data_IF_603306024667
#
_entry.id   IF_603306024667
#
_cell.length_a   1.000
_cell.length_b   1.000
_cell.length_c   1.000
_cell.angle_alpha   90.00
_cell.angle_beta   90.00
_cell.angle_gamma   90.00
#
_symmetry.space_group_name_H-M   'P 1'
#
loop_
_entity.id
_entity.type
_entity.pdbx_description
1 polymer ?
2 polymer ?
3 non-polymer ?
4 water ?
#
# COMPACT_ATOMS: atom_id res chain seq x y z
N UNK A 24 -23.68 19.08 6.64
CA UNK A 24 -22.53 19.28 5.75
C UNK A 24 -22.62 18.45 4.48
N UNK A 25 -22.11 18.99 3.38
CA UNK A 25 -22.21 18.34 2.08
C UNK A 25 -21.38 17.06 2.08
N UNK A 26 -21.99 15.96 1.63
CA UNK A 26 -21.34 14.67 1.51
C UNK A 26 -21.42 14.21 0.06
N UNK A 27 -20.39 13.48 -0.37
CA UNK A 27 -20.30 12.94 -1.73
C UNK A 27 -20.57 11.44 -1.68
N UNK A 28 -21.57 10.98 -2.44
CA UNK A 28 -21.88 9.56 -2.47
C UNK A 28 -21.32 9.01 -3.77
N UNK A 29 -20.26 8.22 -3.66
CA UNK A 29 -19.55 7.70 -4.82
C UNK A 29 -19.93 6.24 -5.06
N UNK A 30 -20.13 5.89 -6.33
CA UNK A 30 -20.48 4.53 -6.72
C UNK A 30 -19.89 4.24 -8.10
N UNK A 31 -19.61 2.97 -8.41
CA UNK A 31 -19.64 1.83 -7.48
C UNK A 31 -18.43 1.90 -6.59
N UNK A 32 -18.37 1.06 -5.56
CA UNK A 32 -17.17 1.04 -4.75
C UNK A 32 -16.04 0.25 -5.41
N UNK A 33 -16.37 -0.62 -6.35
CA UNK A 33 -15.36 -1.32 -7.13
C UNK A 33 -15.98 -1.78 -8.45
N UNK A 34 -15.11 -1.97 -9.44
CA UNK A 34 -15.54 -2.48 -10.72
C UNK A 34 -14.35 -3.13 -11.40
N UNK A 35 -14.65 -4.04 -12.31
CA UNK A 35 -13.65 -4.71 -13.10
C UNK A 35 -14.03 -4.56 -14.57
N UNK A 36 -13.07 -4.13 -15.40
CA UNK A 36 -13.31 -3.94 -16.82
C UNK A 36 -12.09 -4.39 -17.60
N UNK A 37 -12.29 -4.71 -18.88
CA UNK A 37 -11.18 -5.14 -19.73
C UNK A 37 -10.46 -3.94 -20.33
N UNK A 38 -9.24 -4.18 -20.82
CA UNK A 38 -8.48 -3.16 -21.51
C UNK A 38 -9.28 -2.66 -22.69
N UNK A 39 -9.27 -1.34 -22.90
CA UNK A 39 -10.08 -0.69 -23.92
C UNK A 39 -11.51 -0.37 -23.52
N UNK A 40 -12.03 -0.97 -22.45
CA UNK A 40 -13.39 -0.72 -22.04
C UNK A 40 -13.58 0.73 -21.57
N UNK A 41 -14.84 1.18 -21.60
CA UNK A 41 -15.23 2.47 -21.09
C UNK A 41 -15.71 2.32 -19.66
N UNK A 42 -15.22 3.18 -18.77
CA UNK A 42 -15.49 3.09 -17.34
C UNK A 42 -16.08 4.42 -16.88
N UNK A 43 -17.16 4.37 -16.10
CA UNK A 43 -17.79 5.59 -15.60
C UNK A 43 -18.01 5.47 -14.10
N UNK A 44 -17.61 6.51 -13.39
CA UNK A 44 -17.69 6.58 -11.95
C UNK A 44 -18.53 7.81 -11.60
N UNK A 45 -19.39 7.67 -10.59
CA UNK A 45 -20.36 8.69 -10.25
C UNK A 45 -20.16 9.17 -8.82
N UNK A 46 -20.15 10.50 -8.64
CA UNK A 46 -20.18 11.12 -7.32
C UNK A 46 -21.42 12.01 -7.25
N UNK A 47 -22.25 11.79 -6.26
CA UNK A 47 -23.49 12.54 -6.12
C UNK A 47 -23.37 13.44 -4.91
N UNK A 48 -23.54 14.74 -5.13
CA UNK A 48 -23.42 15.73 -4.07
C UNK A 48 -24.72 15.81 -3.26
N UNK A 49 -24.60 15.83 -1.93
CA UNK A 49 -25.78 15.84 -1.09
C UNK A 49 -26.55 17.16 -1.20
N UNK A 50 -25.87 18.26 -1.49
CA UNK A 50 -26.52 19.39 -2.14
C UNK A 50 -25.51 20.07 -3.07
N UNK A 51 -25.98 21.09 -3.77
CA UNK A 51 -25.25 21.70 -4.85
C UNK A 51 -23.81 22.02 -4.50
N UNK A 52 -22.89 21.60 -5.36
CA UNK A 52 -21.47 21.90 -5.27
C UNK A 52 -21.08 22.61 -6.56
N UNK A 53 -20.30 23.68 -6.45
CA UNK A 53 -19.94 24.41 -7.66
C UNK A 53 -19.04 23.56 -8.56
N UNK A 54 -19.24 23.68 -9.87
CA UNK A 54 -18.40 23.01 -10.86
C UNK A 54 -16.93 23.28 -10.61
N UNK A 55 -16.60 24.52 -10.25
CA UNK A 55 -15.23 24.90 -9.98
C UNK A 55 -14.60 24.09 -8.86
N UNK A 56 -15.41 23.54 -7.96
CA UNK A 56 -14.94 23.05 -6.67
C UNK A 56 -15.15 21.55 -6.48
N UNK A 57 -15.27 20.80 -7.57
CA UNK A 57 -15.35 19.34 -7.53
C UNK A 57 -14.17 18.78 -8.31
N UNK A 58 -13.32 17.99 -7.64
CA UNK A 58 -12.12 17.45 -8.25
C UNK A 58 -12.07 15.93 -8.07
N UNK A 59 -11.19 15.30 -8.87
CA UNK A 59 -11.03 13.85 -8.90
C UNK A 59 -9.55 13.50 -8.71
N UNK A 60 -9.28 12.47 -7.93
CA UNK A 60 -7.92 12.01 -7.67
C UNK A 60 -7.78 10.54 -8.03
N UNK A 61 -6.56 10.18 -8.42
CA UNK A 61 -6.19 8.80 -8.71
C UNK A 61 -5.13 8.36 -7.71
N UNK A 62 -5.37 7.27 -7.02
CA UNK A 62 -4.43 6.81 -5.99
C UNK A 62 -4.03 5.39 -6.28
N UNK A 63 -2.78 5.22 -6.66
CA UNK A 63 -2.22 3.91 -6.88
C UNK A 63 -1.70 3.33 -5.56
N UNK A 64 -1.71 2.01 -5.43
CA UNK A 64 -1.31 1.38 -4.17
C UNK A 64 0.06 1.85 -3.70
N UNK A 65 0.14 2.22 -2.42
CA UNK A 65 1.37 2.73 -1.82
C UNK A 65 1.74 4.15 -2.19
N UNK A 66 0.88 4.88 -2.89
CA UNK A 66 1.22 6.20 -3.39
C UNK A 66 0.28 7.25 -2.80
N UNK A 67 0.76 8.49 -2.76
CA UNK A 67 -0.12 9.60 -2.47
C UNK A 67 -1.14 9.76 -3.59
N UNK A 68 -2.33 10.24 -3.28
CA UNK A 68 -3.30 10.54 -4.34
C UNK A 68 -2.72 11.51 -5.35
N UNK A 69 -3.19 11.41 -6.59
CA UNK A 69 -2.73 12.30 -7.64
C UNK A 69 -3.91 13.04 -8.24
N UNK A 70 -3.79 14.33 -8.41
CA UNK A 70 -4.82 15.12 -9.03
C UNK A 70 -5.03 14.65 -10.46
N UNK A 71 -6.25 14.27 -10.79
CA UNK A 71 -6.56 13.74 -12.07
C UNK A 71 -7.31 14.72 -12.96
N UNK A 72 -8.36 15.28 -12.43
CA UNK A 72 -9.22 16.24 -13.06
C UNK A 72 -9.58 17.28 -12.02
N UNK A 73 -9.55 18.54 -12.39
CA UNK A 73 -9.94 19.59 -11.48
C UNK A 73 -11.10 20.41 -12.07
N UNK A 74 -11.89 20.99 -11.16
CA UNK A 74 -13.06 21.80 -11.52
C UNK A 74 -13.93 21.08 -12.54
N UNK A 75 -14.32 19.85 -12.19
CA UNK A 75 -15.28 19.02 -12.90
C UNK A 75 -14.71 18.38 -14.18
N UNK A 76 -13.96 19.13 -14.99
CA UNK A 76 -13.66 18.66 -16.34
C UNK A 76 -12.29 19.02 -16.87
N UNK A 77 -11.42 19.65 -16.09
CA UNK A 77 -10.12 20.10 -16.60
C UNK A 77 -9.05 19.07 -16.26
N UNK A 78 -8.32 18.61 -17.27
CA UNK A 78 -7.30 17.58 -17.06
C UNK A 78 -6.11 18.19 -16.35
N UNK A 79 -5.68 17.55 -15.26
CA UNK A 79 -4.47 17.99 -14.59
C UNK A 79 -3.28 17.81 -15.53
N UNK A 80 -2.17 18.45 -15.17
CA UNK A 80 -0.98 18.43 -16.03
C UNK A 80 -0.53 17.00 -16.27
N UNK A 81 -0.39 16.64 -17.55
CA UNK A 81 0.15 15.34 -17.90
C UNK A 81 -0.80 14.18 -17.75
N UNK A 82 -2.10 14.43 -17.66
CA UNK A 82 -3.06 13.34 -17.58
C UNK A 82 -3.53 13.02 -19.00
N UNK A 83 -3.56 11.75 -19.40
CA UNK A 83 -3.98 11.41 -20.78
C UNK A 83 -5.42 11.76 -21.07
N UNK A 84 -5.70 11.98 -22.35
CA UNK A 84 -6.99 12.46 -22.79
C UNK A 84 -8.10 11.44 -22.63
N UNK A 85 -7.79 10.17 -22.38
CA UNK A 85 -8.87 9.21 -22.16
C UNK A 85 -9.66 9.47 -20.87
N UNK A 86 -9.14 10.29 -19.95
CA UNK A 86 -9.88 10.71 -18.76
C UNK A 86 -10.70 11.96 -19.07
N UNK A 87 -11.95 11.98 -18.62
CA UNK A 87 -12.75 13.20 -18.68
C UNK A 87 -13.75 13.22 -17.52
N UNK A 88 -14.26 14.42 -17.21
CA UNK A 88 -15.34 14.57 -16.26
C UNK A 88 -16.39 15.55 -16.76
N UNK A 89 -17.60 15.41 -16.23
CA UNK A 89 -18.71 16.28 -16.51
C UNK A 89 -19.60 16.40 -15.27
N UNK A 90 -20.55 17.32 -15.33
CA UNK A 90 -21.53 17.51 -14.27
C UNK A 90 -22.93 17.57 -14.85
N UNK A 91 -23.89 17.00 -14.13
CA UNK A 91 -25.31 17.12 -14.45
C UNK A 91 -26.01 17.37 -13.12
N UNK A 92 -26.40 18.62 -12.88
CA UNK A 92 -26.97 19.01 -11.59
C UNK A 92 -26.04 18.65 -10.43
N UNK A 93 -26.55 17.87 -9.49
CA UNK A 93 -25.78 17.41 -8.34
C UNK A 93 -24.96 16.14 -8.62
N UNK A 94 -24.98 15.61 -9.86
CA UNK A 94 -24.31 14.35 -10.18
C UNK A 94 -23.07 14.62 -11.03
N UNK A 95 -21.92 14.15 -10.55
CA UNK A 95 -20.66 14.31 -11.27
C UNK A 95 -20.18 12.95 -11.76
N UNK A 96 -19.60 12.93 -12.97
CA UNK A 96 -19.16 11.69 -13.58
C UNK A 96 -17.68 11.78 -13.96
N UNK A 97 -16.92 10.74 -13.63
CA UNK A 97 -15.57 10.57 -14.15
C UNK A 97 -15.60 9.44 -15.18
N UNK A 98 -15.09 9.71 -16.37
CA UNK A 98 -15.10 8.72 -17.43
C UNK A 98 -13.66 8.42 -17.87
N UNK A 99 -13.34 7.13 -17.98
CA UNK A 99 -12.15 6.63 -18.64
C UNK A 99 -12.63 6.01 -19.95
N UNK A 100 -12.24 6.59 -21.09
CA UNK A 100 -12.86 6.12 -22.33
C UNK A 100 -12.29 4.79 -22.79
N UNK A 101 -10.99 4.54 -22.56
CA UNK A 101 -10.32 3.32 -23.03
C UNK A 101 -9.39 2.84 -21.91
N UNK A 102 -9.86 1.90 -21.10
CA UNK A 102 -9.12 1.46 -19.93
C UNK A 102 -7.79 0.87 -20.33
N UNK A 103 -6.67 1.42 -19.74
CA UNK A 103 -5.31 0.89 -19.82
C UNK A 103 -4.95 0.15 -18.54
N UNK A 104 -4.08 -0.87 -18.62
CA UNK A 104 -3.80 -1.66 -17.41
C UNK A 104 -3.19 -0.84 -16.29
N UNK A 105 -2.47 0.24 -16.61
CA UNK A 105 -1.95 1.12 -15.58
C UNK A 105 -3.01 2.04 -14.97
N UNK A 106 -4.27 1.94 -15.40
CA UNK A 106 -5.31 2.73 -14.75
C UNK A 106 -5.85 2.06 -13.49
N UNK A 107 -5.33 0.89 -13.15
CA UNK A 107 -5.68 0.24 -11.90
C UNK A 107 -5.34 1.16 -10.75
N UNK A 108 -6.36 1.53 -9.97
CA UNK A 108 -6.21 2.49 -8.87
C UNK A 108 -7.55 2.63 -8.16
N UNK A 109 -7.53 3.39 -7.08
CA UNK A 109 -8.75 3.84 -6.44
C UNK A 109 -8.94 5.31 -6.79
N UNK A 110 -10.15 5.66 -7.22
CA UNK A 110 -10.48 7.01 -7.67
C UNK A 110 -11.38 7.68 -6.64
N UNK A 111 -11.08 8.94 -6.29
CA UNK A 111 -11.82 9.67 -5.27
C UNK A 111 -12.26 11.01 -5.81
N UNK A 112 -13.53 11.35 -5.63
CA UNK A 112 -13.90 12.74 -5.82
C UNK A 112 -13.71 13.51 -4.51
N UNK A 113 -13.61 14.84 -4.65
CA UNK A 113 -13.39 15.75 -3.54
C UNK A 113 -14.13 17.04 -3.86
N UNK A 114 -14.95 17.51 -2.93
CA UNK A 114 -15.64 18.79 -3.06
C UNK A 114 -15.05 19.80 -2.08
N UNK A 115 -15.18 21.07 -2.45
CA UNK A 115 -14.93 22.17 -1.53
C UNK A 115 -16.21 22.99 -1.37
N UNK A 116 -16.54 23.36 -0.17
CA UNK A 116 -17.72 24.15 0.11
C UNK A 116 -17.62 24.80 1.47
N UNK A 117 -16.41 25.10 1.88
CA UNK A 117 -16.16 25.64 3.17
C UNK A 117 -15.25 24.63 3.83
N UNK A 118 -15.73 23.41 3.96
CA UNK A 118 -14.96 22.30 4.45
C UNK A 118 -14.69 21.47 3.22
N UNK A 119 -14.01 20.36 3.39
CA UNK A 119 -13.70 19.44 2.31
C UNK A 119 -14.16 18.07 2.73
N UNK A 120 -14.72 17.31 1.78
CA UNK A 120 -14.90 15.88 1.97
C UNK A 120 -14.57 15.19 0.67
N UNK A 121 -14.30 13.89 0.76
CA UNK A 121 -14.02 13.01 -0.35
C UNK A 121 -15.16 12.00 -0.52
N UNK A 122 -15.40 11.56 -1.74
CA UNK A 122 -16.19 10.36 -1.93
C UNK A 122 -15.49 9.16 -1.33
N UNK A 123 -16.22 8.07 -1.14
CA UNK A 123 -15.65 6.90 -0.47
C UNK A 123 -14.68 6.13 -1.37
N UNK A 124 -14.62 6.44 -2.66
CA UNK A 124 -13.63 5.83 -3.53
C UNK A 124 -14.20 4.73 -4.41
N UNK A 125 -13.61 4.58 -5.59
CA UNK A 125 -13.94 3.48 -6.51
C UNK A 125 -12.65 2.75 -6.88
N UNK A 126 -12.59 1.47 -6.58
CA UNK A 126 -11.43 0.67 -6.95
C UNK A 126 -11.64 0.08 -8.34
N UNK A 127 -10.81 0.48 -9.28
CA UNK A 127 -10.89 -0.01 -10.65
C UNK A 127 -9.85 -1.13 -10.81
N UNK A 128 -10.35 -2.32 -11.12
CA UNK A 128 -9.53 -3.49 -11.40
C UNK A 128 -9.62 -3.86 -12.87
N UNK A 129 -8.57 -4.50 -13.39
CA UNK A 129 -8.51 -4.88 -14.79
C UNK A 129 -8.86 -6.35 -14.94
N UNK A 130 -9.81 -6.63 -15.81
CA UNK A 130 -10.09 -7.98 -16.29
C UNK A 130 -9.13 -8.33 -17.43
N UNK A 131 -8.55 -9.53 -17.39
CA UNK A 131 -7.60 -9.98 -18.41
C UNK A 131 -7.77 -11.49 -18.58
N UNK A 132 -7.01 -12.08 -19.51
CA UNK A 132 -7.17 -13.50 -19.77
C UNK A 132 -6.62 -14.31 -18.59
N UNK A 133 -7.09 -15.56 -18.49
CA UNK A 133 -6.62 -16.44 -17.43
C UNK A 133 -5.12 -16.66 -17.55
N UNK A 134 -4.45 -16.71 -16.41
CA UNK A 134 -3.04 -17.04 -16.37
C UNK A 134 -2.80 -17.97 -15.19
N UNK A 135 -2.24 -19.13 -15.47
CA UNK A 135 -1.88 -20.08 -14.41
C UNK A 135 -0.72 -19.54 -13.59
N UNK A 136 -0.72 -19.76 -12.29
CA UNK A 136 0.42 -19.38 -11.46
C UNK A 136 1.58 -20.35 -11.63
N UNK A 137 2.79 -19.81 -11.51
CA UNK A 137 3.99 -20.60 -11.28
C UNK A 137 4.09 -20.88 -9.78
N UNK A 138 4.19 -22.15 -9.42
CA UNK A 138 4.20 -22.56 -8.01
C UNK A 138 5.62 -22.89 -7.59
N UNK A 139 6.06 -22.27 -6.49
CA UNK A 139 7.34 -22.54 -5.87
C UNK A 139 7.15 -22.75 -4.37
N UNK A 140 8.00 -23.58 -3.79
CA UNK A 140 7.99 -23.88 -2.35
C UNK A 140 9.39 -23.68 -1.82
N UNK A 141 9.49 -23.16 -0.59
CA UNK A 141 10.76 -22.84 0.03
C UNK A 141 10.81 -23.47 1.41
N UNK A 142 11.86 -24.23 1.73
CA UNK A 142 12.02 -24.74 3.09
C UNK A 142 12.57 -23.66 4.01
N UNK A 143 12.33 -23.77 5.32
CA UNK A 143 12.98 -22.85 6.27
C UNK A 143 14.49 -22.87 6.13
N UNK A 144 15.09 -21.70 6.37
CA UNK A 144 16.54 -21.57 6.29
C UNK A 144 17.21 -22.13 7.55
N UNK A 145 18.52 -22.38 7.45
CA UNK A 145 19.25 -22.81 8.62
C UNK A 145 19.19 -21.74 9.70
N UNK A 146 19.44 -20.48 9.31
CA UNK A 146 19.45 -19.37 10.25
C UNK A 146 18.14 -19.27 11.03
N UNK A 147 17.03 -19.71 10.44
CA UNK A 147 15.75 -19.53 11.12
C UNK A 147 15.51 -20.65 12.13
N UNK A 148 15.87 -21.87 11.79
CA UNK A 148 15.72 -22.96 12.74
C UNK A 148 16.60 -22.73 13.96
N UNK A 149 17.81 -22.20 13.76
CA UNK A 149 18.66 -21.81 14.88
C UNK A 149 17.91 -20.90 15.85
N UNK A 150 16.91 -20.17 15.37
CA UNK A 150 16.08 -19.32 16.23
C UNK A 150 14.88 -20.05 16.83
N UNK A 151 14.62 -21.29 16.46
CA UNK A 151 13.56 -22.05 17.09
C UNK A 151 12.20 -22.02 16.41
N UNK A 152 12.08 -21.40 15.23
CA UNK A 152 10.86 -21.43 14.42
C UNK A 152 11.18 -21.84 13.00
N UNK A 153 10.22 -22.48 12.34
CA UNK A 153 10.36 -22.86 10.93
C UNK A 153 9.21 -22.26 10.13
N UNK A 154 9.55 -21.50 9.10
CA UNK A 154 8.56 -20.94 8.20
C UNK A 154 8.72 -21.59 6.84
N UNK A 155 7.65 -22.19 6.34
CA UNK A 155 7.64 -22.77 5.00
C UNK A 155 6.77 -21.88 4.11
N UNK A 156 7.34 -21.46 2.99
CA UNK A 156 6.73 -20.45 2.12
C UNK A 156 6.37 -21.11 0.80
N UNK A 157 5.10 -20.99 0.42
CA UNK A 157 4.59 -21.40 -0.90
C UNK A 157 4.28 -20.14 -1.70
N UNK A 158 4.92 -20.01 -2.87
CA UNK A 158 4.79 -18.83 -3.73
C UNK A 158 4.01 -19.19 -4.98
N UNK A 159 2.93 -18.45 -5.25
CA UNK A 159 2.16 -18.52 -6.48
C UNK A 159 2.41 -17.22 -7.24
N UNK A 160 2.95 -17.32 -8.46
CA UNK A 160 3.42 -16.14 -9.18
C UNK A 160 2.60 -15.86 -10.44
N UNK A 161 2.20 -14.59 -10.59
CA UNK A 161 1.68 -14.01 -11.84
C UNK A 161 0.50 -14.81 -12.39
N UNK A 162 -0.61 -14.73 -11.69
CA UNK A 162 -1.80 -15.46 -12.08
C UNK A 162 -3.02 -14.53 -12.13
N UNK A 163 -4.02 -14.97 -12.88
CA UNK A 163 -5.30 -14.30 -12.99
C UNK A 163 -6.29 -15.40 -13.35
N UNK A 164 -7.47 -15.45 -12.72
CA UNK A 164 -8.00 -14.49 -11.74
C UNK A 164 -7.40 -14.66 -10.35
N UNK A 165 -7.91 -13.85 -9.43
CA UNK A 165 -7.31 -13.70 -8.11
C UNK A 165 -7.58 -14.91 -7.22
N UNK A 166 -8.73 -15.54 -7.37
CA UNK A 166 -9.12 -16.62 -6.49
C UNK A 166 -8.23 -17.84 -6.72
N UNK A 167 -7.60 -18.30 -5.64
CA UNK A 167 -6.70 -19.43 -5.70
C UNK A 167 -6.78 -20.13 -4.36
N UNK A 168 -6.76 -21.46 -4.37
CA UNK A 168 -6.81 -22.25 -3.15
C UNK A 168 -5.44 -22.85 -2.91
N UNK A 169 -4.88 -22.59 -1.74
CA UNK A 169 -3.58 -23.13 -1.36
C UNK A 169 -3.80 -24.04 -0.16
N UNK A 170 -3.41 -25.31 -0.30
CA UNK A 170 -3.55 -26.29 0.76
C UNK A 170 -2.18 -26.80 1.16
N UNK A 171 -1.92 -26.84 2.45
CA UNK A 171 -0.68 -27.38 2.97
C UNK A 171 -0.90 -28.82 3.42
N UNK A 172 0.06 -29.69 3.09
CA UNK A 172 0.03 -31.08 3.51
C UNK A 172 1.40 -31.44 4.06
N UNK A 173 1.43 -31.90 5.31
CA UNK A 173 2.65 -32.33 5.99
C UNK A 173 2.54 -33.84 6.20
N UNK A 174 3.53 -34.58 5.72
CA UNK A 174 3.45 -36.04 5.62
C UNK A 174 2.03 -36.45 5.20
N UNK A 175 1.60 -35.85 4.09
CA UNK A 175 0.29 -36.00 3.47
C UNK A 175 -0.89 -35.79 4.43
N UNK A 176 -0.66 -35.12 5.56
CA UNK A 176 -1.76 -34.73 6.44
C UNK A 176 -2.13 -33.28 6.16
N UNK A 177 -3.42 -33.02 5.98
CA UNK A 177 -3.87 -31.69 5.58
C UNK A 177 -3.83 -30.74 6.77
N UNK A 178 -3.12 -29.63 6.60
CA UNK A 178 -2.95 -28.65 7.67
C UNK A 178 -4.16 -27.73 7.80
N UNK A 179 -4.27 -27.10 8.96
CA UNK A 179 -5.37 -26.20 9.24
C UNK A 179 -4.95 -25.23 10.33
N UNK A 180 -5.22 -23.94 10.11
CA UNK A 180 -5.01 -22.93 11.12
C UNK A 180 -3.58 -22.47 11.32
N UNK A 181 -2.59 -23.08 10.68
CA UNK A 181 -1.20 -22.70 10.92
C UNK A 181 -0.53 -22.07 9.68
N UNK A 182 -1.30 -21.41 8.83
CA UNK A 182 -0.70 -20.68 7.71
C UNK A 182 -1.48 -19.40 7.48
N UNK A 183 -0.85 -18.45 6.79
CA UNK A 183 -1.53 -17.21 6.44
C UNK A 183 -1.02 -16.71 5.10
N UNK A 184 -1.93 -16.08 4.36
CA UNK A 184 -1.74 -15.69 2.97
C UNK A 184 -1.59 -14.18 2.87
N UNK A 185 -0.82 -13.75 1.89
CA UNK A 185 -0.70 -12.37 1.50
C UNK A 185 -0.80 -12.32 -0.02
N UNK A 186 -1.48 -11.35 -0.57
CA UNK A 186 -1.61 -11.22 -2.02
C UNK A 186 -1.24 -9.83 -2.48
N UNK A 187 -0.49 -9.73 -3.54
CA UNK A 187 -0.10 -8.44 -4.07
C UNK A 187 -1.21 -7.72 -4.80
N UNK A 188 -0.99 -6.47 -5.04
CA UNK A 188 -1.91 -5.66 -5.75
C UNK A 188 -1.71 -5.99 -7.22
N UNK A 189 -2.76 -5.93 -7.99
CA UNK A 189 -2.73 -6.20 -9.42
C UNK A 189 -1.58 -5.44 -10.09
N UNK A 190 -0.75 -6.18 -10.82
CA UNK A 190 0.36 -5.59 -11.55
C UNK A 190 -0.14 -4.59 -12.59
N UNK A 191 0.53 -3.44 -12.69
CA UNK A 191 0.06 -2.35 -13.54
C UNK A 191 0.33 -2.58 -15.03
N UNK A 192 1.14 -3.57 -15.38
CA UNK A 192 1.46 -3.86 -16.77
C UNK A 192 0.75 -5.11 -17.30
N UNK A 193 0.90 -6.26 -16.62
CA UNK A 193 0.29 -7.50 -17.08
C UNK A 193 -0.96 -7.89 -16.29
N UNK A 194 -1.34 -7.13 -15.25
CA UNK A 194 -2.62 -7.29 -14.55
C UNK A 194 -2.75 -8.60 -13.78
N UNK A 195 -1.65 -9.30 -13.52
CA UNK A 195 -1.68 -10.53 -12.74
C UNK A 195 -1.52 -10.22 -11.25
N UNK A 196 -1.79 -11.21 -10.42
CA UNK A 196 -1.60 -11.13 -9.01
C UNK A 196 -0.55 -12.13 -8.63
N UNK A 197 0.03 -11.98 -7.44
CA UNK A 197 1.00 -12.90 -6.89
C UNK A 197 0.57 -13.18 -5.47
N UNK A 198 0.79 -14.39 -5.01
CA UNK A 198 0.37 -14.79 -3.70
C UNK A 198 1.38 -15.58 -2.92
N UNK A 199 1.52 -15.28 -1.63
CA UNK A 199 2.42 -16.01 -0.75
C UNK A 199 1.60 -16.69 0.34
N UNK A 200 1.99 -17.91 0.68
CA UNK A 200 1.38 -18.65 1.78
C UNK A 200 2.51 -19.17 2.66
N UNK A 201 2.47 -18.83 3.94
CA UNK A 201 3.55 -19.15 4.87
C UNK A 201 3.00 -20.06 5.96
N UNK A 202 3.66 -21.21 6.13
CA UNK A 202 3.32 -22.19 7.17
C UNK A 202 4.31 -22.05 8.30
N UNK A 203 3.82 -21.81 9.52
CA UNK A 203 4.70 -21.56 10.65
C UNK A 203 4.62 -22.73 11.62
N UNK A 204 5.77 -23.34 11.90
CA UNK A 204 5.89 -24.33 12.97
C UNK A 204 7.05 -23.93 13.87
N UNK A 205 7.08 -24.57 15.02
CA UNK A 205 8.19 -24.44 15.91
C UNK A 205 9.21 -25.34 15.26
N UNK A 206 10.47 -25.10 15.52
CA UNK A 206 11.53 -25.89 14.97
C UNK A 206 11.40 -27.30 15.43
N UNK A 207 10.95 -27.45 16.65
CA UNK A 207 10.77 -28.75 17.23
C UNK A 207 9.80 -29.58 16.42
N UNK A 208 8.74 -28.97 15.98
CA UNK A 208 7.76 -29.71 15.19
C UNK A 208 8.16 -29.86 13.75
N UNK A 209 8.94 -28.92 13.20
CA UNK A 209 9.44 -29.09 11.85
C UNK A 209 10.31 -30.34 11.75
N UNK A 210 11.08 -30.64 12.80
CA UNK A 210 12.00 -31.75 12.74
C UNK A 210 11.34 -33.10 12.94
N UNK A 211 10.08 -33.13 13.38
CA UNK A 211 9.34 -34.38 13.55
C UNK A 211 8.39 -34.64 12.39
N UNK A 212 8.78 -34.26 11.17
CA UNK A 212 8.01 -34.52 9.95
C UNK A 212 8.96 -34.45 8.76
N UNK A 213 8.63 -35.18 7.70
CA UNK A 213 9.52 -35.35 6.55
C UNK A 213 9.08 -34.60 5.31
N UNK A 214 7.83 -34.77 4.91
CA UNK A 214 7.33 -34.29 3.63
C UNK A 214 6.50 -33.03 3.85
N UNK A 215 6.92 -31.94 3.21
CA UNK A 215 6.20 -30.66 3.26
C UNK A 215 5.74 -30.31 1.85
N UNK A 216 4.43 -30.10 1.68
CA UNK A 216 3.86 -29.88 0.35
C UNK A 216 2.73 -28.86 0.39
N UNK A 217 2.66 -28.02 -0.64
CA UNK A 217 1.50 -27.16 -0.89
C UNK A 217 0.87 -27.51 -2.23
N UNK A 218 -0.45 -27.66 -2.23
CA UNK A 218 -1.25 -28.04 -3.39
C UNK A 218 -2.10 -26.85 -3.81
N UNK A 219 -1.94 -26.42 -5.06
CA UNK A 219 -2.54 -25.20 -5.58
C UNK A 219 -3.67 -25.56 -6.56
N UNK A 220 -4.85 -25.03 -6.31
CA UNK A 220 -5.99 -25.13 -7.21
C UNK A 220 -6.32 -23.75 -7.77
N UNK A 221 -6.38 -23.64 -9.07
CA UNK A 221 -6.66 -22.40 -9.77
C UNK A 221 -7.32 -22.71 -11.09
N UNK A 222 -8.09 -21.78 -11.60
CA UNK A 222 -8.84 -21.92 -12.81
C UNK A 222 -7.96 -22.21 -14.00
N UNK A 223 -6.79 -21.63 -14.03
CA UNK A 223 -5.88 -21.84 -15.11
C UNK A 223 -5.11 -23.15 -15.11
N UNK A 224 -5.39 -24.02 -14.16
CA UNK A 224 -4.70 -25.30 -14.08
C UNK A 224 -5.70 -26.42 -14.33
N UNK A 225 -5.35 -27.34 -15.24
CA UNK A 225 -6.23 -28.48 -15.51
C UNK A 225 -6.37 -29.36 -14.27
N UNK A 226 -5.25 -29.60 -13.57
CA UNK A 226 -5.20 -30.40 -12.36
C UNK A 226 -4.43 -29.65 -11.28
N UNK A 227 -4.87 -29.77 -10.01
CA UNK A 227 -4.10 -29.20 -8.89
C UNK A 227 -2.61 -29.45 -8.98
N UNK A 228 -1.81 -28.43 -8.70
CA UNK A 228 -0.36 -28.53 -8.76
C UNK A 228 0.18 -28.63 -7.34
N UNK A 229 0.97 -29.67 -7.08
CA UNK A 229 1.62 -29.85 -5.79
C UNK A 229 3.10 -29.55 -5.95
N UNK A 230 3.64 -28.80 -5.00
CA UNK A 230 5.08 -28.57 -4.91
C UNK A 230 5.54 -29.01 -3.52
N UNK A 231 6.68 -29.67 -3.45
CA UNK A 231 7.04 -30.36 -2.23
C UNK A 231 8.55 -30.43 -2.07
N UNK A 232 8.95 -30.81 -0.87
CA UNK A 232 10.33 -31.13 -0.54
C UNK A 232 10.30 -32.05 0.68
N UNK A 233 11.38 -32.84 0.83
CA UNK A 233 11.59 -33.65 2.02
C UNK A 233 12.67 -32.99 2.87
N UNK A 234 12.41 -32.88 4.17
CA UNK A 234 13.28 -32.15 5.09
C UNK A 234 14.75 -32.56 5.03
N UNK B 27 10.86 22.95 -9.14
CA UNK B 27 10.13 21.71 -8.92
C UNK B 27 9.53 21.58 -7.51
N UNK B 28 8.20 21.57 -7.45
CA UNK B 28 7.49 21.59 -6.17
C UNK B 28 7.57 20.22 -5.51
N UNK B 29 7.85 20.21 -4.21
CA UNK B 29 7.94 18.98 -3.45
C UNK B 29 7.49 19.22 -2.01
N UNK B 30 6.75 18.27 -1.47
CA UNK B 30 6.42 18.25 -0.04
C UNK B 30 6.97 16.97 0.56
N UNK B 31 7.82 17.10 1.57
CA UNK B 31 8.46 15.95 2.21
C UNK B 31 8.00 15.89 3.66
N UNK B 32 7.37 14.78 4.03
CA UNK B 32 6.86 14.57 5.39
C UNK B 32 7.89 13.82 6.23
N UNK B 33 7.81 14.02 7.54
CA UNK B 33 8.48 13.18 8.52
C UNK B 33 7.75 13.31 9.86
N UNK B 34 8.17 12.48 10.80
CA UNK B 34 7.65 12.50 12.15
C UNK B 34 6.65 11.43 12.45
N UNK B 35 6.43 10.51 11.55
CA UNK B 35 5.52 9.41 11.80
C UNK B 35 6.09 8.46 12.85
N UNK B 36 5.32 7.41 13.11
CA UNK B 36 5.83 6.38 13.98
C UNK B 36 4.79 5.82 14.92
N UNK B 37 5.29 5.33 16.06
CA UNK B 37 4.49 4.62 17.03
C UNK B 37 4.16 5.54 18.19
N UNK B 38 2.91 5.52 18.62
CA UNK B 38 2.47 6.35 19.73
C UNK B 38 1.55 5.50 20.59
N UNK B 39 1.72 5.61 21.90
CA UNK B 39 0.87 4.82 22.77
C UNK B 39 -0.51 5.45 22.85
N UNK B 40 -1.56 4.65 23.05
CA UNK B 40 -2.92 5.21 23.17
C UNK B 40 -2.95 6.33 24.20
N UNK B 41 -3.61 7.42 23.86
CA UNK B 41 -3.57 8.64 24.65
C UNK B 41 -2.36 9.54 24.41
N UNK B 42 -1.35 9.09 23.67
CA UNK B 42 -0.16 9.90 23.45
C UNK B 42 -0.34 10.99 22.39
N UNK B 43 0.74 11.69 22.13
CA UNK B 43 0.83 12.75 21.19
C UNK B 43 1.90 12.49 20.18
N UNK B 44 1.81 13.18 19.07
CA UNK B 44 2.77 13.13 18.00
C UNK B 44 2.76 14.35 17.11
N UNK B 45 3.92 14.72 16.61
CA UNK B 45 4.08 15.85 15.73
C UNK B 45 4.63 15.50 14.35
N UNK B 46 3.85 15.73 13.34
CA UNK B 46 4.27 15.53 11.96
C UNK B 46 4.73 16.84 11.33
N UNK B 47 5.66 16.75 10.40
CA UNK B 47 6.13 17.94 9.72
C UNK B 47 6.06 17.72 8.21
N UNK B 48 5.92 18.82 7.50
CA UNK B 48 5.74 18.83 6.05
C UNK B 48 6.66 19.92 5.52
N UNK B 49 7.80 19.52 4.98
CA UNK B 49 8.79 20.46 4.47
C UNK B 49 8.49 20.74 3.01
N UNK B 50 8.19 21.99 2.69
CA UNK B 50 7.79 22.37 1.35
C UNK B 50 8.95 23.02 0.62
N UNK B 51 9.08 22.73 -0.67
CA UNK B 51 10.13 23.37 -1.43
C UNK B 51 9.68 23.59 -2.87
N UNK B 52 10.36 24.51 -3.54
CA UNK B 52 10.16 24.74 -4.96
C UNK B 52 9.14 25.82 -5.28
N UNK B 53 8.74 26.61 -4.30
CA UNK B 53 7.74 27.65 -4.53
C UNK B 53 7.82 28.59 -3.34
N UNK B 54 7.18 29.75 -3.48
CA UNK B 54 7.14 30.71 -2.39
C UNK B 54 6.12 30.23 -1.36
N UNK B 55 6.61 29.72 -0.24
CA UNK B 55 5.80 29.18 0.86
C UNK B 55 4.51 29.87 1.22
N UNK B 56 4.54 31.17 1.35
CA UNK B 56 3.39 31.95 1.73
C UNK B 56 2.29 32.03 0.71
N UNK B 57 2.55 31.61 -0.50
CA UNK B 57 1.57 31.67 -1.55
C UNK B 57 0.54 30.55 -1.63
N UNK B 58 0.66 29.52 -0.82
CA UNK B 58 -0.27 28.40 -0.90
C UNK B 58 -0.60 27.91 0.49
N UNK B 59 -1.82 27.44 0.66
CA UNK B 59 -2.13 26.80 1.94
C UNK B 59 -1.65 25.35 1.91
N UNK B 60 -1.41 24.80 3.11
CA UNK B 60 -0.94 23.43 3.29
C UNK B 60 -1.93 22.69 4.17
N UNK B 61 -2.41 21.55 3.71
CA UNK B 61 -3.45 20.80 4.41
C UNK B 61 -2.96 19.42 4.81
N UNK B 62 -3.71 18.81 5.72
CA UNK B 62 -3.45 17.45 6.16
C UNK B 62 -4.67 16.57 5.88
N UNK B 63 -4.40 15.36 5.39
CA UNK B 63 -5.40 14.40 4.93
C UNK B 63 -4.91 13.03 5.36
N UNK B 64 -5.79 12.22 5.94
CA UNK B 64 -5.33 10.91 6.41
C UNK B 64 -6.13 9.78 5.78
N UNK B 65 -5.55 8.59 5.86
CA UNK B 65 -6.12 7.40 5.24
C UNK B 65 -5.87 6.22 6.17
N UNK B 66 -6.91 5.79 6.89
CA UNK B 66 -6.81 4.60 7.71
C UNK B 66 -6.60 3.38 6.81
N UNK B 67 -5.96 2.34 7.32
CA UNK B 67 -5.55 1.22 6.45
C UNK B 67 -6.73 0.61 5.71
N UNK B 68 -6.63 0.57 4.39
CA UNK B 68 -7.71 0.00 3.59
C UNK B 68 -8.96 0.84 3.48
N UNK B 69 -8.94 2.11 3.88
CA UNK B 69 -10.11 2.98 3.89
C UNK B 69 -9.86 4.21 3.00
N UNK B 70 -10.79 5.17 3.09
CA UNK B 70 -10.79 6.31 2.20
C UNK B 70 -10.02 7.49 2.75
N UNK B 71 -10.10 8.60 2.04
CA UNK B 71 -9.39 9.81 2.38
C UNK B 71 -10.25 10.67 3.29
N UNK B 72 -9.63 11.28 4.30
CA UNK B 72 -10.32 12.11 5.27
C UNK B 72 -9.54 13.40 5.50
N UNK B 73 -10.17 14.54 5.23
CA UNK B 73 -9.55 15.84 5.43
C UNK B 73 -9.53 16.20 6.90
N UNK B 74 -8.39 16.70 7.37
CA UNK B 74 -8.22 17.06 8.76
C UNK B 74 -8.35 18.56 8.96
N UNK B 75 -7.61 19.31 8.17
CA UNK B 75 -7.50 20.75 8.35
C UNK B 75 -6.31 21.24 7.57
N UNK B 76 -6.13 22.55 7.57
CA UNK B 76 -5.03 23.15 6.85
C UNK B 76 -4.71 24.52 7.41
N UNK B 77 -3.53 25.02 7.06
CA UNK B 77 -3.07 26.34 7.50
C UNK B 77 -2.78 27.21 6.28
N UNK B 78 -3.04 28.50 6.43
CA UNK B 78 -2.70 29.51 5.45
C UNK B 78 -1.51 30.30 5.99
N UNK B 79 -0.29 30.12 5.49
CA UNK B 79 0.87 30.74 6.14
C UNK B 79 1.01 32.21 5.85
N UNK B 80 0.27 32.72 4.87
CA UNK B 80 0.23 34.17 4.67
C UNK B 80 -0.52 34.85 5.80
N UNK B 81 -1.75 34.42 6.09
CA UNK B 81 -2.50 34.99 7.20
C UNK B 81 -2.11 34.39 8.55
N UNK B 82 -1.46 33.23 8.55
CA UNK B 82 -1.18 32.56 9.79
C UNK B 82 -2.38 31.97 10.49
N UNK B 83 -3.44 31.62 9.75
CA UNK B 83 -4.59 31.01 10.39
C UNK B 83 -4.83 29.61 9.87
N UNK B 84 -5.51 28.78 10.64
CA UNK B 84 -5.83 27.43 10.24
C UNK B 84 -7.31 27.16 10.43
N UNK B 85 -7.80 26.14 9.74
CA UNK B 85 -9.18 25.70 9.80
C UNK B 85 -9.20 24.17 9.84
N UNK B 86 -10.23 23.61 10.48
CA UNK B 86 -10.31 22.18 10.72
C UNK B 86 -11.70 21.67 10.37
N UNK B 87 -11.72 20.40 9.97
CA UNK B 87 -12.97 19.65 9.92
C UNK B 87 -13.56 19.56 11.32
N UNK B 88 -14.88 19.61 11.45
CA UNK B 88 -15.49 19.60 12.79
C UNK B 88 -15.15 18.37 13.62
N UNK B 89 -14.83 17.23 13.04
CA UNK B 89 -14.50 16.05 13.82
C UNK B 89 -13.14 16.13 14.49
N UNK B 90 -12.32 17.06 14.07
CA UNK B 90 -10.96 17.19 14.59
C UNK B 90 -10.66 18.48 15.23
N UNK B 91 -11.64 19.36 15.34
CA UNK B 91 -11.35 20.62 16.01
C UNK B 91 -11.24 20.15 17.45
N UNK B 92 -10.29 20.70 18.16
CA UNK B 92 -10.06 20.28 19.48
C UNK B 92 -8.71 19.66 19.63
N UNK B 93 -8.66 18.38 19.40
CA UNK B 93 -7.46 17.62 19.56
C UNK B 93 -6.21 17.93 18.77
N UNK B 94 -6.36 18.44 17.55
CA UNK B 94 -5.25 18.74 16.68
C UNK B 94 -5.03 20.21 16.38
N UNK B 95 -3.80 20.60 16.20
CA UNK B 95 -3.46 21.95 15.87
C UNK B 95 -2.47 21.92 14.72
N UNK B 96 -2.48 22.96 13.93
CA UNK B 96 -1.62 23.06 12.82
C UNK B 96 -0.93 24.38 12.89
N UNK B 97 0.35 24.36 12.64
CA UNK B 97 1.16 25.56 12.70
C UNK B 97 2.08 25.58 11.49
N UNK B 98 2.74 26.71 11.27
CA UNK B 98 3.71 26.78 10.19
C UNK B 98 4.88 27.66 10.63
N UNK B 99 6.08 27.29 10.21
CA UNK B 99 7.29 28.08 10.42
C UNK B 99 7.76 28.52 9.04
N UNK B 100 7.49 29.79 8.69
CA UNK B 100 7.76 30.27 7.34
C UNK B 100 9.25 30.30 7.04
N UNK B 101 10.07 30.54 8.07
CA UNK B 101 11.52 30.55 7.87
C UNK B 101 12.02 29.21 7.34
N UNK B 102 11.40 28.10 7.74
CA UNK B 102 11.83 26.77 7.30
C UNK B 102 10.91 26.16 6.26
N UNK B 103 9.93 26.93 5.76
CA UNK B 103 8.96 26.43 4.77
C UNK B 103 8.38 25.07 5.19
N UNK B 104 7.98 24.98 6.45
CA UNK B 104 7.47 23.76 7.04
C UNK B 104 6.14 24.02 7.75
N UNK B 105 5.16 23.14 7.51
CA UNK B 105 3.93 23.09 8.28
C UNK B 105 3.96 21.89 9.22
N UNK B 106 3.31 22.03 10.38
CA UNK B 106 3.31 21.01 11.41
C UNK B 106 1.89 20.60 11.75
N UNK B 107 1.68 19.32 12.01
CA UNK B 107 0.42 18.82 12.58
C UNK B 107 0.74 18.21 13.95
N UNK B 108 0.21 18.85 14.99
CA UNK B 108 0.42 18.43 16.38
C UNK B 108 -0.84 17.70 16.84
N UNK B 109 -0.71 16.41 17.11
CA UNK B 109 -1.85 15.59 17.50
C UNK B 109 -1.73 15.20 18.98
N UNK B 110 -2.88 15.10 19.65
CA UNK B 110 -2.92 14.85 21.09
C UNK B 110 -4.03 13.89 21.40
N UNK B 111 -3.88 13.14 22.48
CA UNK B 111 -4.87 12.17 22.95
C UNK B 111 -5.26 11.20 21.83
N UNK B 112 -4.26 10.62 21.17
CA UNK B 112 -4.50 9.74 20.05
C UNK B 112 -5.14 8.43 20.51
N UNK B 113 -6.06 7.91 19.70
CA UNK B 113 -6.69 6.62 19.94
C UNK B 113 -6.37 5.67 18.78
N UNK B 114 -6.73 4.39 18.96
CA UNK B 114 -6.44 3.39 17.93
C UNK B 114 -7.06 3.78 16.59
N UNK B 115 -8.25 4.39 16.62
CA UNK B 115 -8.93 4.88 15.42
C UNK B 115 -8.11 5.91 14.64
N UNK B 116 -7.17 6.59 15.29
CA UNK B 116 -6.36 7.57 14.59
C UNK B 116 -5.20 6.94 13.84
N UNK B 117 -5.03 5.61 13.93
CA UNK B 117 -4.00 4.92 13.15
C UNK B 117 -4.27 5.09 11.66
N UNK B 118 -3.30 5.66 10.94
CA UNK B 118 -3.50 5.99 9.53
C UNK B 118 -2.18 6.43 8.91
N UNK B 119 -2.17 6.45 7.58
CA UNK B 119 -1.17 7.20 6.82
C UNK B 119 -1.62 8.64 6.75
N UNK B 120 -0.74 9.55 7.14
CA UNK B 120 -1.03 10.98 7.14
C UNK B 120 -0.28 11.63 5.99
N UNK B 121 -1.02 12.31 5.11
CA UNK B 121 -0.46 13.07 4.00
C UNK B 121 -0.59 14.55 4.29
N UNK B 122 0.38 15.34 3.83
CA UNK B 122 0.17 16.76 3.68
C UNK B 122 -0.06 17.09 2.20
N UNK B 123 -0.68 18.24 1.96
CA UNK B 123 -1.06 18.57 0.60
C UNK B 123 -1.18 20.08 0.44
N UNK B 124 -0.80 20.52 -0.74
CA UNK B 124 -0.79 21.94 -1.08
C UNK B 124 -2.06 22.26 -1.87
N UNK B 125 -2.78 23.29 -1.46
CA UNK B 125 -3.91 23.76 -2.24
C UNK B 125 -3.43 24.74 -3.31
N UNK B 126 -4.01 24.61 -4.50
CA UNK B 126 -3.79 25.57 -5.56
C UNK B 126 -5.11 25.78 -6.30
N UNK B 127 -5.19 26.89 -7.02
CA UNK B 127 -6.34 27.18 -7.84
C UNK B 127 -7.64 27.05 -7.07
N UNK B 128 -8.64 26.48 -7.76
CA UNK B 128 -10.00 26.40 -7.22
C UNK B 128 -10.12 25.28 -6.17
N UNK B 129 -9.25 25.37 -5.16
CA UNK B 129 -9.36 24.55 -3.96
C UNK B 129 -9.14 23.05 -4.26
N UNK B 130 -8.17 22.75 -5.14
CA UNK B 130 -7.72 21.39 -5.35
C UNK B 130 -6.33 21.21 -4.75
N UNK B 131 -5.96 19.96 -4.49
CA UNK B 131 -4.67 19.62 -3.89
C UNK B 131 -3.75 19.15 -5.01
N UNK B 132 -2.78 19.99 -5.42
CA UNK B 132 -2.02 19.60 -6.60
C UNK B 132 -0.75 18.85 -6.26
N UNK B 133 -0.08 19.17 -5.16
CA UNK B 133 1.08 18.43 -4.71
C UNK B 133 0.82 17.82 -3.34
N UNK B 134 1.23 16.56 -3.19
CA UNK B 134 1.07 15.79 -1.97
C UNK B 134 2.42 15.33 -1.46
N UNK B 135 2.57 15.32 -0.14
CA UNK B 135 3.68 14.64 0.49
C UNK B 135 3.56 13.15 0.29
N UNK B 136 4.62 12.44 0.69
CA UNK B 136 4.69 11.01 0.38
C UNK B 136 3.88 10.14 1.32
N UNK B 137 3.36 10.70 2.42
CA UNK B 137 2.66 9.90 3.40
C UNK B 137 3.59 9.41 4.51
N UNK B 138 3.12 9.41 5.75
CA UNK B 138 3.85 8.79 6.84
C UNK B 138 2.86 8.10 7.76
N UNK B 139 3.26 6.93 8.25
CA UNK B 139 2.37 6.06 9.02
C UNK B 139 2.43 6.44 10.49
N UNK B 140 1.29 6.51 11.13
CA UNK B 140 1.18 6.74 12.53
C UNK B 140 0.37 5.60 13.10
N UNK B 141 0.99 4.83 13.97
CA UNK B 141 0.39 3.68 14.63
C UNK B 141 0.18 3.94 16.09
N UNK B 142 -1.05 3.79 16.54
CA UNK B 142 -1.44 4.00 17.92
C UNK B 142 -1.67 2.61 18.49
N UNK B 143 -0.77 2.20 19.36
CA UNK B 143 -0.79 0.85 19.92
C UNK B 143 0.08 0.85 21.17
N UNK B 144 -0.36 0.13 22.20
CA UNK B 144 0.45 0.04 23.41
C UNK B 144 1.70 -0.80 23.21
N UNK B 145 1.70 -1.67 22.20
CA UNK B 145 2.85 -2.49 21.86
C UNK B 145 4.15 -1.70 21.73
N UNK B 146 5.26 -2.41 21.66
CA UNK B 146 6.58 -1.80 21.64
C UNK B 146 7.26 -2.12 20.32
N UNK B 147 8.24 -1.28 19.97
CA UNK B 147 8.95 -1.45 18.73
C UNK B 147 9.83 -2.69 18.77
N UNK B 148 9.80 -3.48 17.69
CA UNK B 148 10.75 -4.56 17.52
C UNK B 148 11.27 -4.57 16.10
N UNK B 149 12.59 -4.74 15.97
CA UNK B 149 13.22 -4.91 14.69
C UNK B 149 13.01 -6.31 14.14
N UNK B 150 13.14 -6.45 12.82
CA UNK B 150 12.90 -7.75 12.18
C UNK B 150 14.15 -8.60 12.09
N UNK B 151 13.94 -9.90 11.99
CA UNK B 151 14.98 -10.82 11.54
C UNK B 151 14.75 -11.10 10.06
N UNK B 152 15.83 -11.31 9.32
CA UNK B 152 15.77 -11.53 7.88
C UNK B 152 16.40 -12.87 7.56
N UNK B 153 15.62 -13.78 6.97
CA UNK B 153 16.05 -15.10 6.58
C UNK B 153 15.98 -15.27 5.07
N UNK B 154 16.88 -16.04 4.47
CA UNK B 154 16.84 -16.23 3.01
C UNK B 154 15.76 -17.21 2.59
N UNK B 155 15.26 -17.00 1.38
CA UNK B 155 14.38 -17.94 0.69
C UNK B 155 15.17 -18.45 -0.51
N UNK B 156 15.58 -19.73 -0.45
CA UNK B 156 16.65 -20.24 -1.30
C UNK B 156 16.11 -20.80 -2.62
N UNK B 157 16.73 -20.33 -3.75
CA UNK B 157 16.19 -20.90 -4.99
C UNK B 157 16.42 -22.39 -5.08
N UNK B 158 15.64 -23.01 -5.94
CA UNK B 158 15.73 -24.42 -6.22
C UNK B 158 15.01 -25.27 -5.21
N UNK B 167 13.41 -19.76 -12.04
CA UNK B 167 14.14 -19.50 -10.80
C UNK B 167 13.57 -18.43 -9.86
N UNK B 168 13.18 -18.83 -8.66
CA UNK B 168 12.65 -17.92 -7.67
C UNK B 168 13.42 -17.85 -6.36
N UNK B 169 13.71 -16.66 -5.92
CA UNK B 169 14.42 -16.47 -4.66
C UNK B 169 13.79 -15.30 -3.93
N UNK B 170 14.21 -15.08 -2.71
CA UNK B 170 13.71 -13.97 -1.95
C UNK B 170 14.04 -14.03 -0.49
N UNK B 171 13.55 -13.08 0.28
CA UNK B 171 13.80 -13.10 1.68
C UNK B 171 12.60 -12.85 2.60
N UNK B 172 12.61 -13.53 3.72
CA UNK B 172 11.56 -13.45 4.69
C UNK B 172 11.93 -12.44 5.75
N UNK B 173 11.04 -11.52 6.02
CA UNK B 173 11.28 -10.47 7.02
C UNK B 173 10.29 -10.72 8.15
N UNK B 174 10.78 -11.27 9.27
CA UNK B 174 9.92 -11.83 10.30
C UNK B 174 9.96 -11.01 11.59
N UNK B 175 8.79 -10.93 12.24
CA UNK B 175 8.65 -10.50 13.63
C UNK B 175 9.16 -9.07 13.83
N UNK B 176 8.38 -8.11 13.31
CA UNK B 176 8.70 -6.71 13.51
C UNK B 176 7.43 -5.95 13.88
N UNK B 177 7.62 -4.76 14.46
CA UNK B 177 6.54 -3.87 14.85
C UNK B 177 7.10 -2.49 15.10
N UNK B 178 6.40 -1.40 14.69
CA UNK B 178 5.20 -1.49 13.86
C UNK B 178 5.58 -1.52 12.39
N UNK B 179 4.60 -1.31 11.52
CA UNK B 179 4.92 -1.05 10.12
C UNK B 179 5.52 0.35 9.99
N UNK B 180 6.27 0.61 8.91
CA UNK B 180 6.54 -0.27 7.78
C UNK B 180 7.98 -0.79 7.71
N UNK B 181 8.19 -1.67 6.75
CA UNK B 181 9.50 -2.17 6.37
C UNK B 181 9.65 -1.91 4.88
N UNK B 182 10.84 -1.50 4.46
CA UNK B 182 11.15 -1.32 3.05
C UNK B 182 12.14 -2.39 2.60
N UNK B 183 11.94 -2.91 1.40
CA UNK B 183 12.80 -3.92 0.82
C UNK B 183 13.24 -3.45 -0.55
N UNK B 184 14.51 -3.64 -0.86
CA UNK B 184 15.03 -3.47 -2.22
C UNK B 184 15.89 -4.67 -2.56
N UNK B 185 16.32 -4.74 -3.82
CA UNK B 185 17.16 -5.83 -4.27
C UNK B 185 18.37 -5.23 -4.99
N UNK B 186 19.56 -5.68 -4.58
CA UNK B 186 20.82 -5.19 -5.12
C UNK B 186 20.87 -3.67 -5.09
N UNK B 187 20.48 -3.11 -3.95
CA UNK B 187 20.49 -1.68 -3.71
C UNK B 187 19.76 -0.92 -4.81
N UNK B 188 18.57 -1.42 -5.16
CA UNK B 188 17.72 -0.80 -6.15
C UNK B 188 18.01 -1.20 -7.58
N UNK B 189 19.18 -1.80 -7.83
CA UNK B 189 19.53 -2.20 -9.20
C UNK B 189 18.56 -3.23 -9.75
N UNK B 190 18.02 -4.12 -8.90
CA UNK B 190 17.12 -5.19 -9.33
C UNK B 190 15.69 -4.82 -8.93
N UNK B 191 14.85 -4.59 -9.93
CA UNK B 191 13.48 -4.12 -9.69
C UNK B 191 12.43 -4.94 -10.41
N UNK B 192 12.77 -5.47 -11.58
CA UNK B 192 11.79 -6.19 -12.37
C UNK B 192 11.67 -7.63 -11.89
N UNK B 193 10.46 -8.16 -11.94
CA UNK B 193 10.18 -9.47 -11.38
C UNK B 193 10.04 -9.50 -9.88
N UNK B 194 10.22 -8.37 -9.20
CA UNK B 194 10.15 -8.31 -7.74
C UNK B 194 8.69 -8.23 -7.29
N UNK B 195 8.35 -9.03 -6.28
CA UNK B 195 7.07 -8.96 -5.61
C UNK B 195 7.35 -8.88 -4.12
N UNK B 196 7.14 -7.71 -3.54
CA UNK B 196 7.18 -7.53 -2.10
C UNK B 196 5.75 -7.55 -1.60
N UNK B 197 5.42 -8.56 -0.81
CA UNK B 197 4.07 -8.81 -0.35
C UNK B 197 3.68 -7.89 0.81
N UNK B 198 2.39 -7.58 0.93
CA UNK B 198 1.91 -6.84 2.10
C UNK B 198 2.19 -7.63 3.37
N UNK B 199 2.57 -6.91 4.43
CA UNK B 199 2.84 -7.54 5.70
C UNK B 199 1.60 -8.25 6.23
N UNK B 200 1.82 -9.34 6.94
CA UNK B 200 0.73 -10.01 7.62
C UNK B 200 0.94 -9.87 9.12
N UNK B 201 -0.14 -9.65 9.86
CA UNK B 201 -0.07 -9.59 11.30
C UNK B 201 -0.16 -10.99 11.86
N UNK B 202 0.84 -11.39 12.62
CA UNK B 202 0.84 -12.73 13.18
C UNK B 202 0.09 -12.76 14.51
N UNK B 203 -0.29 -13.97 14.92
CA UNK B 203 -0.98 -14.13 16.19
C UNK B 203 -0.20 -13.55 17.37
N UNK B 204 1.12 -13.41 17.23
CA UNK B 204 1.97 -12.81 18.24
C UNK B 204 1.89 -11.29 18.30
N UNK B 205 1.19 -10.64 17.37
CA UNK B 205 1.13 -9.21 17.34
C UNK B 205 2.28 -8.54 16.61
N UNK B 206 3.20 -9.32 16.07
CA UNK B 206 4.25 -8.80 15.20
C UNK B 206 3.91 -9.08 13.75
N UNK B 207 4.55 -8.33 12.85
CA UNK B 207 4.31 -8.43 11.42
C UNK B 207 5.36 -9.32 10.77
N UNK B 208 5.02 -9.81 9.58
CA UNK B 208 5.93 -10.59 8.77
C UNK B 208 5.58 -10.39 7.30
N UNK B 209 6.60 -10.32 6.44
CA UNK B 209 6.39 -10.29 5.00
C UNK B 209 7.52 -11.04 4.31
N UNK B 210 7.29 -11.34 3.04
CA UNK B 210 8.29 -11.88 2.14
C UNK B 210 8.43 -10.98 0.93
N UNK B 211 9.67 -10.83 0.45
CA UNK B 211 9.95 -10.21 -0.84
C UNK B 211 10.60 -11.23 -1.75
N UNK B 212 10.07 -11.38 -2.96
CA UNK B 212 10.44 -12.47 -3.85
C UNK B 212 10.77 -11.89 -5.22
N UNK B 213 11.58 -12.61 -5.99
CA UNK B 213 11.97 -12.13 -7.31
C UNK B 213 12.29 -13.33 -8.19
N UNK B 214 11.73 -13.35 -9.39
CA UNK B 214 12.06 -14.34 -10.41
C UNK B 214 13.26 -13.87 -11.22
N UNK B 215 14.14 -14.81 -11.49
CA UNK B 215 15.33 -14.58 -12.27
C UNK B 215 15.53 -15.70 -13.25
N UNK B 216 16.48 -15.50 -14.12
CA UNK B 216 16.75 -16.50 -15.14
C UNK B 216 17.23 -17.83 -14.57
N UNK B 217 16.59 -18.83 -15.12
CA UNK B 217 16.78 -20.19 -14.78
C UNK B 217 18.22 -20.63 -14.79
N UNK B 218 19.10 -19.83 -15.35
CA UNK B 218 20.49 -20.22 -15.41
C UNK B 218 21.52 -19.17 -15.01
N UNK B 219 21.15 -18.24 -14.15
CA UNK B 219 22.11 -17.24 -13.72
C UNK B 219 22.49 -17.37 -12.26
N UNK B 220 22.06 -18.45 -11.64
CA UNK B 220 22.35 -18.65 -10.22
C UNK B 220 23.81 -18.69 -9.78
N UNK B 221 24.72 -18.99 -10.69
CA UNK B 221 26.13 -18.98 -10.42
C UNK B 221 26.72 -17.60 -10.53
N UNK B 222 26.59 -17.01 -11.70
CA UNK B 222 27.16 -15.70 -11.93
C UNK B 222 26.72 -14.46 -11.14
N UNK B 223 25.42 -14.18 -11.00
CA UNK B 223 25.07 -12.93 -10.29
C UNK B 223 24.67 -13.16 -8.89
N UNK B 224 25.03 -12.20 -8.07
CA UNK B 224 24.75 -12.30 -6.66
C UNK B 224 23.51 -11.48 -6.31
N UNK B 225 22.69 -11.95 -5.39
CA UNK B 225 21.47 -11.25 -5.04
C UNK B 225 21.32 -10.98 -3.58
N UNK B 226 21.23 -9.72 -3.24
CA UNK B 226 21.11 -9.31 -1.87
C UNK B 226 19.81 -8.56 -1.68
N UNK B 227 19.14 -8.79 -0.57
CA UNK B 227 17.92 -8.07 -0.28
C UNK B 227 18.23 -7.10 0.81
N UNK B 228 17.83 -5.85 0.64
CA UNK B 228 18.11 -4.77 1.57
C UNK B 228 16.83 -4.42 2.34
N UNK B 229 16.89 -4.53 3.67
CA UNK B 229 15.73 -4.35 4.53
C UNK B 229 15.95 -3.14 5.43
N UNK B 230 14.89 -2.34 5.59
CA UNK B 230 14.93 -1.11 6.38
C UNK B 230 13.71 -1.08 7.29
N UNK B 231 13.96 -0.91 8.59
CA UNK B 231 12.90 -0.75 9.58
C UNK B 231 13.31 0.45 10.45
N UNK B 232 12.80 1.62 10.12
CA UNK B 232 13.20 2.85 10.79
C UNK B 232 12.70 2.96 12.23
N UNK B 233 11.50 2.48 12.58
CA UNK B 233 11.08 2.56 13.99
C UNK B 233 12.09 1.92 14.95
N UNK B 234 12.84 0.96 14.46
CA UNK B 234 13.83 0.27 15.29
C UNK B 234 15.25 0.58 14.84
N UNK B 235 15.40 1.52 13.95
CA UNK B 235 16.71 1.94 13.51
C UNK B 235 17.47 0.75 12.95
N UNK B 236 16.77 -0.24 12.42
CA UNK B 236 17.38 -1.44 11.89
C UNK B 236 17.63 -1.34 10.43
N UNK B 237 18.77 -1.82 10.00
CA UNK B 237 19.08 -1.96 8.58
C UNK B 237 19.85 -3.25 8.40
N UNK B 238 19.32 -4.17 7.64
CA UNK B 238 19.94 -5.44 7.41
C UNK B 238 20.08 -5.63 5.94
N UNK B 239 21.12 -6.36 5.55
CA UNK B 239 21.38 -6.66 4.17
C UNK B 239 21.59 -8.13 4.19
N UNK B 240 20.83 -8.88 3.42
CA UNK B 240 20.95 -10.31 3.43
C UNK B 240 21.27 -10.89 2.11
N UNK B 241 22.23 -11.79 2.10
CA UNK B 241 22.63 -12.43 0.88
C UNK B 241 21.84 -13.68 0.67
N UNK B 242 21.41 -13.88 -0.54
CA UNK B 242 20.63 -15.03 -0.89
C UNK B 242 21.28 -15.84 -1.98
N UNK B 243 21.79 -16.98 -1.58
CA UNK B 243 22.41 -17.91 -2.50
C UNK B 243 21.73 -19.27 -2.35
N UNK B 244 21.87 -20.15 -3.34
CA UNK B 244 21.35 -21.52 -3.16
C UNK B 244 22.16 -22.27 -2.10
N UNK B 245 21.47 -23.16 -1.39
CA UNK B 245 22.05 -23.81 -0.22
C UNK B 245 23.17 -24.79 -0.60
#
# INVERSE_FOLDING_TARGET
MKSLLPTAAAGLLLLAAQPAMASDIQMTQSPSSLSASVGDRVTITCRASSSVSSSYLHWYQQKPGKAPKLLIYSTSNLASGVPSRFSGSRSGTDFTLTISSLQPEDFATYYCQQYSGYRTFGQGTKVEIKRTVAAPSVFIFPPSDSQLKSGTASVVCLLNNFYPREAKVQWKVDNALQSGNSQESVTEQDSKDSTYSLSSTLTLSKADYEKHKVYACEVTHQGLSSPVTKSFNRGECGGSDYKDDDDK
MKKNIAFLLASMFVFSIATNAYAEISEVQLVESGGGLVQPGGSLRLSCAASGYTFTENTVHWVRQAPGKGLEWIGGINPYYGGSIFSPKFKGRFTISADTSKNTAYLQMNSLRAEDTAVYYCARRAGAYYFDYWGQGTLVTVSSASTKGPSVFPLAPSSKSTSGGTAALGCLVKDYFPEPVTVSWNSGALTSGVHTFPAVLQSSGLYSLSSVVTVPSSSLGTQTYICNVNHKPSNTKVDKKVEPKSCDKTHTGGSHHHHHH
#
